data_IF_208243849620
#
_entry.id   IF_208243849620
#
_cell.length_a   1.000
_cell.length_b   1.000
_cell.length_c   1.000
_cell.angle_alpha   90.00
_cell.angle_beta   90.00
_cell.angle_gamma   90.00
#
_symmetry.space_group_name_H-M   'P 1'
#
loop_
_entity.id
_entity.type
_entity.pdbx_description
1 polymer ?
#
# COMPACT_ATOMS: atom_id res chain seq x y z
N UNK A 1 -21.57 -7.47 10.56
CA UNK A 1 -20.35 -6.16 10.57
C UNK A 1 -20.41 -5.39 8.95
N UNK A 2 -21.48 -4.27 9.08
CA UNK A 2 -21.04 -3.85 7.99
C UNK A 2 -20.07 -2.99 8.24
N UNK A 3 -19.18 -2.97 7.32
CA UNK A 3 -17.86 -2.11 7.13
C UNK A 3 -18.47 -0.61 6.78
N UNK A 4 -17.65 0.35 6.81
CA UNK A 4 -18.12 1.54 6.23
C UNK A 4 -17.36 1.51 4.54
N UNK A 5 -18.27 2.31 3.74
CA UNK A 5 -17.42 2.33 2.56
C UNK A 5 -15.94 3.17 2.92
N UNK A 6 -14.89 2.40 1.99
CA UNK A 6 -13.65 3.41 1.69
C UNK A 6 -13.63 4.87 1.38
N UNK A 7 -13.22 5.47 2.73
CA UNK A 7 -12.86 7.54 2.25
C UNK A 7 -12.37 7.29 1.20
N UNK A 8 -12.83 8.30 0.11
CA UNK A 8 -11.73 8.46 -0.77
C UNK A 8 -10.29 8.87 -0.64
N UNK A 9 -9.35 8.36 -1.96
CA UNK A 9 -7.97 8.90 -1.61
C UNK A 9 -7.53 7.71 -0.19
N UNK A 10 -7.54 7.00 0.09
CA UNK A 10 -7.34 6.65 1.28
C UNK A 10 -7.34 4.91 0.56
N UNK A 11 -5.81 4.39 1.13
CA UNK A 11 -5.30 2.87 1.03
C UNK A 11 -5.96 2.05 2.31
N UNK A 12 -6.55 1.01 2.06
CA UNK A 12 -7.00 -0.07 3.19
C UNK A 12 -6.54 -1.33 3.12
N UNK A 13 -6.27 -1.87 4.11
CA UNK A 13 -5.82 -3.32 4.30
C UNK A 13 -7.00 -4.05 4.95
N UNK A 14 -6.91 -5.09 3.99
CA UNK A 14 -7.79 -6.15 4.50
C UNK A 14 -6.99 -7.58 4.84
N UNK A 15 -6.83 -8.29 6.15
CA UNK A 15 -6.35 -9.55 6.32
C UNK A 15 -7.07 -10.04 6.20
N UNK A 16 -6.58 -11.18 5.58
CA UNK A 16 -7.66 -12.68 5.47
C UNK A 16 -6.26 -13.76 5.70
N UNK A 17 -6.47 -15.02 6.46
CA UNK A 17 -5.98 -15.69 6.80
C UNK A 17 -4.68 -16.02 5.39
N UNK A 18 -5.15 -15.99 4.31
CA UNK A 18 -4.52 -16.53 3.38
C UNK A 18 -4.24 -15.93 2.16
N UNK A 19 -4.72 -14.23 2.64
CA UNK A 19 -4.02 -13.33 1.09
C UNK A 19 -4.53 -12.15 1.98
N UNK A 20 -3.28 -11.36 1.69
CA UNK A 20 -3.71 -9.73 2.13
C UNK A 20 -4.34 -8.87 0.97
N UNK A 21 -5.07 -8.18 1.35
CA UNK A 21 -5.78 -7.36 -0.06
C UNK A 21 -5.82 -5.95 0.55
N UNK A 22 -4.46 -5.19 -0.46
CA UNK A 22 -4.95 -3.27 -0.41
C UNK A 22 -5.54 -3.33 -1.08
N UNK A 23 -6.62 -2.15 -1.20
CA UNK A 23 -7.41 -1.41 -1.83
C UNK A 23 -7.63 -0.06 -1.73
N UNK A 24 -7.72 0.74 -3.02
CA UNK A 24 -8.10 2.35 -2.82
C UNK A 24 -8.91 2.76 -3.71
N UNK A 25 -9.72 3.37 -3.46
CA UNK A 25 -10.95 3.80 -4.26
C UNK A 25 -10.62 5.50 -4.22
N UNK A 26 -11.14 5.85 -5.95
CA UNK A 26 -11.29 7.20 -6.45
C UNK A 26 -12.27 7.09 -7.20
N UNK A 27 -12.75 7.92 -7.63
CA UNK A 27 -13.53 8.54 -8.27
C UNK A 27 -14.46 7.21 -9.25
N UNK A 28 -15.83 6.58 -8.32
CA UNK A 28 -16.18 5.61 -8.07
C UNK A 28 -15.32 4.31 -8.52
N UNK A 29 -13.74 4.06 -8.93
CA UNK A 29 -13.25 3.07 -9.23
C UNK A 29 -12.51 2.48 -8.20
N UNK A 30 -12.82 1.28 -8.09
CA UNK A 30 -11.92 0.25 -7.06
C UNK A 30 -10.68 -0.57 -8.02
N UNK A 31 -9.40 0.10 -7.04
CA UNK A 31 -8.61 -0.58 -7.25
C UNK A 31 -7.87 -1.65 -6.19
N UNK A 32 -7.74 -3.03 -6.41
CA UNK A 32 -7.09 -3.59 -5.48
C UNK A 32 -6.23 -4.65 -6.12
N UNK A 33 -4.96 -4.65 -4.99
CA UNK A 33 -3.64 -5.46 -5.21
C UNK A 33 -3.51 -6.59 -3.65
N UNK A 34 -3.60 -8.28 -4.06
CA UNK A 34 -3.22 -8.78 -3.22
C UNK A 34 -2.35 -9.79 -3.07
N UNK A 35 -1.59 -10.26 -2.22
CA UNK A 35 -0.41 -10.91 -1.96
C UNK A 35 -0.92 -11.88 -1.10
N UNK A 36 0.70 -12.60 -0.84
CA UNK A 36 0.64 -13.28 1.02
C UNK A 36 0.81 -12.58 1.73
N UNK A 37 0.43 -12.50 2.61
CA UNK A 37 -0.05 -12.37 4.42
C UNK A 37 1.30 -11.80 4.63
N UNK A 38 2.43 -12.10 4.46
CA UNK A 38 3.98 -11.91 4.80
C UNK A 38 4.23 -10.52 4.00
N UNK A 39 3.54 -10.54 2.79
CA UNK A 39 4.24 -8.76 2.17
C UNK A 39 3.73 -8.10 2.95
N UNK A 40 4.45 -7.07 3.65
CA UNK A 40 4.17 -5.95 3.85
C UNK A 40 2.73 -4.82 3.01
N UNK A 41 2.31 -4.32 3.58
CA UNK A 41 1.07 -3.59 3.26
C UNK A 41 1.68 -2.02 2.66
N UNK A 42 2.46 -1.57 3.03
CA UNK A 42 3.25 -0.50 2.19
C UNK A 42 3.71 -0.87 0.80
N UNK A 43 4.40 -1.80 1.02
CA UNK A 43 4.75 -2.21 -0.47
C UNK A 43 4.05 -2.64 -1.52
N UNK A 44 2.71 -3.15 -0.57
CA UNK A 44 1.50 -3.41 -1.83
C UNK A 44 0.58 -1.85 -2.52
N UNK A 45 0.73 -0.98 -1.35
CA UNK A 45 0.59 0.33 -1.38
C UNK A 45 0.79 1.12 -2.57
N UNK A 46 2.63 1.07 -2.34
CA UNK A 46 3.05 1.58 -3.30
C UNK A 46 3.06 1.22 -4.69
N UNK A 47 2.86 -0.17 -5.03
CA UNK A 47 2.71 -0.86 -6.10
C UNK A 47 1.56 -0.54 -6.65
N UNK A 48 0.30 -0.24 -5.85
CA UNK A 48 -0.94 -0.29 -6.63
C UNK A 48 -0.97 1.31 -6.89
N UNK A 49 -0.58 2.11 -6.12
CA UNK A 49 -0.05 3.94 -6.26
C UNK A 49 0.48 4.02 -7.66
N UNK A 50 1.46 3.31 -8.45
CA UNK A 50 2.01 3.39 -9.10
C UNK A 50 1.32 2.66 -10.47
N UNK A 51 0.79 1.58 -10.31
CA UNK A 51 -0.12 0.67 -11.32
C UNK A 51 -1.32 2.02 -11.69
N UNK A 52 -2.19 2.43 -11.18
CA UNK A 52 -3.15 3.36 -10.86
C UNK A 52 -2.37 4.48 -11.97
N UNK A 53 -1.35 5.19 -11.45
CA UNK A 53 -1.07 6.07 -12.35
C UNK A 53 -0.54 5.61 -13.88
N UNK A 54 -0.08 4.77 -13.72
CA UNK A 54 0.39 4.18 -15.38
C UNK A 54 -0.82 3.72 -16.14
N UNK A 55 -1.81 3.18 -15.53
CA UNK A 55 -2.70 3.04 -15.59
C UNK A 55 -3.93 4.37 -16.19
N UNK A 56 -4.12 5.40 -15.61
CA UNK A 56 -4.20 6.34 -15.85
C UNK A 56 -3.81 7.39 -17.20
N UNK A 57 -2.69 6.76 -17.25
CA UNK A 57 -1.93 7.80 -17.94
C UNK A 57 -1.63 6.71 -19.34
N UNK A 58 -1.99 5.59 -19.62
CA UNK A 58 -2.69 4.39 -20.78
C UNK A 58 -4.25 4.75 -21.02
N UNK A 59 -4.72 4.88 -19.89
CA UNK A 59 -6.17 4.96 -20.57
C UNK A 59 -7.18 5.57 -20.09
N UNK A 60 -7.84 6.44 -20.90
CA UNK A 60 -8.88 7.41 -20.19
C UNK A 60 -9.99 6.65 -19.59
N UNK A 61 -10.69 7.74 -18.59
CA UNK A 61 -11.16 7.45 -17.16
C UNK A 61 -12.37 6.84 -17.71
N UNK A 62 -12.88 7.74 -18.85
CA UNK A 62 -14.25 7.52 -19.82
C UNK A 62 -14.50 5.80 -19.93
N UNK A 63 -13.24 5.43 -20.33
CA UNK A 63 -13.21 4.07 -20.89
C UNK A 63 -14.00 2.74 -19.52
N UNK A 64 -13.47 3.12 -18.28
CA UNK A 64 -13.62 2.70 -17.28
C UNK A 64 -15.08 2.62 -17.08
N UNK A 65 -16.24 3.81 -17.69
CA UNK A 65 -17.71 3.98 -17.25
C UNK A 65 -18.02 2.97 -17.91
N UNK A 66 -17.66 3.02 -19.37
CA UNK A 66 -18.22 2.75 -20.69
C UNK A 66 -17.67 1.20 -21.30
N UNK A 67 -17.64 0.56 -20.55
CA UNK A 67 -16.81 -0.66 -20.56
C UNK A 67 -18.13 -1.80 -20.00
N UNK A 68 -18.91 -2.03 -20.61
CA UNK A 68 -20.12 -2.95 -19.79
C UNK A 68 -19.94 -4.03 -20.27
N UNK A 69 -19.72 -5.31 -20.07
CA UNK A 69 -19.86 -7.01 -20.41
C UNK A 69 -18.49 -7.79 -20.14
N UNK A 70 -18.53 -8.92 -20.21
CA UNK A 70 -17.56 -9.88 -19.82
C UNK A 70 -16.20 -10.08 -20.29
N UNK A 71 -16.48 -9.30 -21.34
CA UNK A 71 -14.69 -9.37 -22.25
C UNK A 71 -14.07 -8.03 -22.51
N UNK A 72 -13.93 -7.14 -21.56
CA UNK A 72 -12.90 -6.02 -22.05
C UNK A 72 -11.40 -6.71 -22.33
N UNK A 73 -11.35 -7.03 -23.27
CA UNK A 73 -9.24 -6.85 -23.65
C UNK A 73 -8.97 -5.50 -23.91
N UNK A 74 -9.57 -4.60 -24.33
CA UNK A 74 -9.25 -3.16 -23.96
C UNK A 74 -7.47 -2.73 -23.25
N UNK A 75 -8.37 -3.46 -21.89
CA UNK A 75 -6.85 -3.34 -20.88
C UNK A 75 -6.12 -4.59 -21.30
N UNK A 76 -5.87 -5.36 -21.85
CA UNK A 76 -5.02 -6.16 -22.17
C UNK A 76 -4.01 -6.37 -22.67
N UNK A 77 -3.38 -4.94 -23.07
CA UNK A 77 -2.03 -4.05 -23.38
C UNK A 77 -1.39 -3.66 -21.64
N UNK A 78 -2.63 -3.57 -20.73
CA UNK A 78 -1.55 -3.35 -19.47
C UNK A 78 -1.02 -4.69 -18.72
N UNK A 79 -1.24 -6.10 -19.35
CA UNK A 79 -0.79 -6.76 -18.88
C UNK A 79 0.78 -6.93 -18.75
N UNK A 80 2.03 -6.00 -19.81
CA UNK A 80 3.43 -6.45 -19.81
C UNK A 80 3.42 -5.32 -19.09
N UNK A 81 2.79 -4.48 -18.86
CA UNK A 81 3.27 -3.17 -18.04
C UNK A 81 3.13 -3.45 -16.42
N UNK A 82 2.14 -4.74 -16.30
CA UNK A 82 2.31 -5.10 -14.74
C UNK A 82 3.12 -6.03 -14.54
N UNK A 83 3.84 -6.80 -15.40
CA UNK A 83 4.76 -7.72 -15.22
C UNK A 83 6.00 -6.87 -15.17
N UNK A 84 6.02 -6.19 -16.13
CA UNK A 84 7.58 -5.16 -16.23
C UNK A 84 7.95 -4.73 -14.67
N UNK A 85 6.68 -3.79 -14.28
CA UNK A 85 6.65 -2.88 -12.96
C UNK A 85 7.30 -4.57 -11.75
N UNK A 86 6.03 -4.85 -11.29
CA UNK A 86 6.53 -6.37 -10.78
C UNK A 86 7.73 -6.78 -10.39
N UNK A 87 8.76 -6.71 -11.75
CA UNK A 87 9.54 -7.81 -12.01
C UNK A 87 10.83 -6.69 -11.44
N UNK A 88 10.86 -5.05 -11.92
CA UNK A 88 11.47 -4.64 -11.50
C UNK A 88 11.57 -3.48 -10.40
N UNK A 89 10.92 -3.75 -9.34
CA UNK A 89 9.81 -3.03 -8.20
C UNK A 89 10.93 -2.07 -7.49
N UNK A 90 11.89 -3.05 -7.14
CA UNK A 90 13.63 -2.55 -6.42
C UNK A 90 14.01 -1.14 -6.83
N UNK A 91 13.74 -1.11 -8.04
CA UNK A 91 14.81 -0.04 -9.08
C UNK A 91 13.72 1.29 -8.85
N UNK A 92 12.61 0.96 -8.65
CA UNK A 92 11.38 2.18 -8.68
C UNK A 92 11.46 3.33 -7.88
N UNK A 93 12.35 3.04 -6.99
CA UNK A 93 12.72 3.74 -5.81
C UNK A 93 11.24 4.74 -4.77
N UNK A 94 10.48 4.12 -4.87
CA UNK A 94 9.09 4.01 -4.28
C UNK A 94 9.00 3.58 -2.68
N UNK A 95 9.84 2.83 -2.31
CA UNK A 95 9.93 2.36 -1.02
C UNK A 95 11.47 3.02 -0.50
N UNK A 96 11.85 2.91 1.08
CA UNK A 96 12.27 3.23 2.22
C UNK A 96 12.43 2.08 2.99
N UNK A 97 13.91 1.50 3.25
CA UNK A 97 13.86 0.07 4.43
C UNK A 97 14.24 1.39 5.39
N UNK A 98 13.91 1.13 7.03
CA UNK A 98 14.25 1.48 8.31
C UNK A 98 14.01 0.02 9.18
N UNK A 99 14.71 0.18 10.54
CA UNK A 99 15.26 -0.68 11.03
C UNK A 99 14.37 0.44 12.42
N UNK A 100 13.13 -0.26 13.02
CA UNK A 100 12.38 -0.36 14.32
C UNK A 100 12.84 -1.93 14.96
N UNK A 101 12.79 -1.32 17.01
CA UNK A 101 12.40 -2.10 17.66
C UNK A 101 11.55 -2.74 18.29
N UNK A 102 10.92 -3.98 17.67
CA UNK A 102 9.53 -4.59 18.68
C UNK A 102 10.23 -4.83 20.10
N UNK A 103 9.40 -3.61 20.86
CA UNK A 103 9.03 -3.62 22.52
C UNK A 103 8.74 -5.80 22.98
N UNK A 104 7.58 -6.13 22.28
CA UNK A 104 6.71 -7.43 22.40
C UNK A 104 7.97 -8.47 21.91
N UNK A 105 8.15 -8.44 20.34
CA UNK A 105 9.41 -9.57 20.51
C UNK A 105 10.78 -9.39 20.52
N UNK A 106 11.22 -8.07 21.36
CA UNK A 106 12.60 -7.68 21.95
C UNK A 106 13.85 -8.05 20.72
N UNK A 107 13.34 -7.53 19.71
CA UNK A 107 14.16 -7.46 18.31
C UNK A 107 14.01 -6.14 17.08
N UNK A 108 15.45 -6.04 16.59
CA UNK A 108 15.05 -5.28 15.64
C UNK A 108 14.56 -6.11 14.23
N UNK A 109 13.73 -5.31 13.62
CA UNK A 109 13.42 -5.67 12.35
C UNK A 109 13.09 -4.99 11.53
N UNK A 110 13.30 -4.67 10.27
CA UNK A 110 13.23 -4.05 9.45
C UNK A 110 11.78 -3.98 8.48
N UNK A 111 11.58 -2.58 8.37
CA UNK A 111 10.02 -2.29 7.83
C UNK A 111 10.28 -1.61 6.17
N UNK A 112 9.60 -1.72 5.86
CA UNK A 112 9.24 -1.01 4.49
C UNK A 112 8.02 0.28 4.82
N UNK A 113 8.69 1.33 4.42
CA UNK A 113 8.01 2.43 4.26
C UNK A 113 7.93 3.31 3.05
N UNK A 114 6.76 3.47 2.65
CA UNK A 114 5.85 4.26 1.37
C UNK A 114 6.61 5.82 1.39
N UNK A 115 7.15 6.25 0.30
CA UNK A 115 7.46 7.18 0.15
C UNK A 115 6.70 8.18 0.21
N UNK A 116 5.71 8.51 -0.38
CA UNK A 116 4.84 9.47 -0.66
C UNK A 116 4.25 9.53 0.63
N UNK A 117 4.13 8.58 1.81
CA UNK A 117 3.36 8.72 2.90
C UNK A 117 4.05 9.66 3.98
N UNK A 118 5.51 9.77 3.46
CA UNK A 118 6.49 10.59 3.98
C UNK A 118 6.32 12.20 3.73
N UNK A 119 6.77 11.98 2.19
CA UNK A 119 7.08 13.11 1.47
C UNK A 119 5.77 13.90 0.78
N UNK A 120 4.44 13.37 1.03
CA UNK A 120 3.57 14.18 1.10
C UNK A 120 2.82 15.06 2.48
N UNK A 121 3.05 14.21 3.59
CA UNK A 121 3.07 14.71 4.88
C UNK A 121 3.07 15.80 5.47
N UNK A 122 2.39 16.84 5.69
CA UNK A 122 3.29 18.58 6.14
C UNK A 122 3.76 18.25 7.39
N UNK A 123 3.84 17.09 8.09
CA UNK A 123 4.62 17.06 9.46
C UNK A 123 6.28 16.52 9.19
N UNK A 124 6.49 16.93 10.18
CA UNK A 124 7.75 16.51 10.33
C UNK A 124 8.28 15.34 10.79
N UNK A 125 7.30 14.65 11.78
CA UNK A 125 7.51 13.23 11.39
C UNK A 125 6.18 12.36 11.68
N UNK A 126 6.06 11.26 10.88
CA UNK A 126 4.88 10.84 9.89
C UNK A 126 4.88 9.59 10.92
N UNK A 127 3.08 9.13 11.85
CA UNK A 127 3.12 8.18 12.18
C UNK A 127 3.01 7.38 11.47
N UNK A 128 3.20 6.05 11.39
CA UNK A 128 2.95 4.83 10.48
C UNK A 128 2.76 3.42 11.48
N UNK A 129 1.65 3.09 10.90
CA UNK A 129 1.20 1.59 11.61
C UNK A 129 2.39 0.59 11.35
N UNK A 130 2.58 -0.49 11.61
CA UNK A 130 3.53 -1.67 11.44
C UNK A 130 3.04 -2.84 11.98
N UNK A 131 2.56 -4.27 11.35
CA UNK A 131 2.12 -4.90 12.14
C UNK A 131 3.24 -6.04 11.60
N UNK A 132 3.65 -6.85 12.92
CA UNK A 132 4.80 -7.93 12.77
C UNK A 132 4.54 -9.07 13.93
N UNK A 133 4.12 -9.98 13.54
CA UNK A 133 4.13 -11.63 14.90
C UNK A 133 2.88 -10.65 15.31
N UNK A 134 1.78 -11.05 14.66
CA UNK A 134 0.38 -10.49 15.51
C UNK A 134 0.17 -8.85 16.30
N UNK A 135 2.13 -8.19 16.61
CA UNK A 135 1.81 -7.13 17.29
C UNK A 135 1.59 -5.89 16.36
N UNK A 136 0.99 -4.83 16.81
CA UNK A 136 0.57 -3.51 15.91
C UNK A 136 1.64 -2.46 16.82
N UNK A 137 2.79 -1.76 15.85
CA UNK A 137 3.95 -0.40 16.56
C UNK A 137 3.44 0.44 15.62
N UNK A 138 2.78 1.69 16.55
CA UNK A 138 2.71 2.88 15.75
C UNK A 138 4.60 3.85 15.83
N UNK A 139 4.83 3.67 14.42
CA UNK A 139 6.55 4.05 14.32
C UNK A 139 6.45 5.48 13.79
N UNK A 140 7.18 5.94 14.18
CA UNK A 140 7.80 7.54 14.39
C UNK A 140 8.90 7.97 13.55
N UNK A 141 8.71 8.62 11.73
CA UNK A 141 9.35 8.51 11.08
C UNK A 141 9.80 9.55 10.39
N UNK A 142 11.21 10.33 10.47
CA UNK A 142 11.35 11.87 9.92
C UNK A 142 11.26 11.88 8.55
N UNK A 143 11.24 13.30 8.05
CA UNK A 143 11.40 13.48 6.38
C UNK A 143 12.59 13.02 5.91
N UNK A 144 14.00 12.14 6.33
CA UNK A 144 14.65 11.58 6.15
C UNK A 144 14.93 9.68 6.55
N UNK A 145 13.64 9.46 6.36
CA UNK A 145 13.58 7.92 6.67
C UNK A 145 13.79 7.46 8.22
N UNK A 146 14.35 7.92 8.92
CA UNK A 146 14.96 7.63 10.32
C UNK A 146 13.93 7.16 11.24
N UNK A 147 13.69 6.69 11.56
CA UNK A 147 12.71 5.98 12.63
C UNK A 147 13.07 6.90 14.45
N UNK A 148 12.16 7.59 14.46
CA UNK A 148 12.60 8.81 16.14
C UNK A 148 11.34 7.99 17.51
N UNK A 149 10.98 7.46 16.69
CA UNK A 149 10.40 6.16 18.04
C UNK A 149 9.19 5.03 17.74
N UNK A 150 8.95 4.63 18.77
CA UNK A 150 8.27 3.50 18.24
C UNK A 150 7.67 3.04 19.54
N UNK A 151 6.24 2.46 19.58
CA UNK A 151 5.29 2.27 20.60
C UNK A 151 4.19 1.04 20.13
N UNK A 152 4.18 0.21 21.24
CA UNK A 152 3.06 -0.83 20.97
C UNK A 152 2.15 -0.59 21.00
N UNK A 153 1.00 -0.93 20.15
CA UNK A 153 -0.34 -0.20 20.32
C UNK A 153 -1.60 -1.61 20.09
N UNK A 154 -2.60 -0.83 20.44
CA UNK A 154 -3.89 -1.92 20.08
C UNK A 154 -4.14 -1.91 19.23
N UNK A 155 -4.70 -2.65 17.98
CA UNK A 155 -5.30 -2.24 16.28
C UNK A 155 -7.08 -2.62 17.11
N UNK A 156 -7.99 -2.07 17.37
CA UNK A 156 -9.58 -2.13 17.12
C UNK A 156 -10.02 -2.24 15.93
N UNK A 157 -10.50 -3.05 15.64
CA UNK A 157 -11.63 -3.37 14.02
C UNK A 157 -13.10 -2.87 13.63
#
# INVERSE_FOLDING_TARGET
MTRSPPSEMIFYCIPKADIKIVYYSQDDIVYTIGADPEVPSQLLEAILELLIIEFTEMYDKSLLISCYGDVCNIFDGFKPVIEKKLKNFENLNMIKSALVNCKACKKTIPIIIKKSVVENSTKTTVPIVYIHGGHALLVYVDKNYKVRGSELVAISY
#
